data_IF_769027886454
#
_entry.id   IF_769027886454
#
_cell.length_a   1.000
_cell.length_b   1.000
_cell.length_c   1.000
_cell.angle_alpha   90.00
_cell.angle_beta   90.00
_cell.angle_gamma   90.00
#
_symmetry.space_group_name_H-M   'P 1'
#
loop_
_entity.id
_entity.type
_entity.pdbx_description
1 polymer ?
#
# COMPACT_ATOMS: atom_id res chain seq x y z
N UNK A 1 5.77 29.95 45.64
CA UNK A 1 6.60 29.54 44.83
C UNK A 1 7.74 31.22 44.39
N UNK A 2 8.73 31.14 43.96
CA UNK A 2 9.69 32.08 43.70
C UNK A 2 9.39 32.59 42.19
N UNK A 3 9.70 33.81 42.67
CA UNK A 3 9.50 34.71 41.09
C UNK A 3 10.65 33.57 40.09
N UNK A 4 11.46 33.25 40.46
CA UNK A 4 12.43 32.86 39.45
C UNK A 4 11.51 31.30 38.71
N UNK A 5 11.45 30.44 39.91
CA UNK A 5 10.15 29.28 39.92
C UNK A 5 9.61 29.65 38.98
N UNK A 6 8.82 30.53 38.68
CA UNK A 6 7.43 31.24 37.57
C UNK A 6 8.16 31.52 36.11
N UNK A 7 9.81 31.86 36.05
CA UNK A 7 9.98 32.59 35.16
C UNK A 7 10.80 31.75 34.56
N UNK A 8 10.95 30.06 35.27
CA UNK A 8 11.83 28.59 34.46
C UNK A 8 10.15 27.76 33.86
N UNK A 9 9.45 27.92 34.32
CA UNK A 9 8.53 27.60 34.23
C UNK A 9 7.75 27.64 33.37
N UNK A 10 7.75 29.01 32.81
CA UNK A 10 7.16 29.74 31.38
C UNK A 10 8.24 29.54 30.61
N UNK A 11 9.17 30.13 30.56
CA UNK A 11 10.49 29.69 29.81
C UNK A 11 10.25 27.84 28.77
N UNK A 12 10.35 27.52 30.10
CA UNK A 12 10.33 25.64 30.20
C UNK A 12 8.54 25.37 28.49
N UNK A 13 7.67 25.94 29.05
CA UNK A 13 6.83 26.22 28.46
C UNK A 13 6.53 26.56 27.14
N UNK A 14 7.35 27.41 27.04
CA UNK A 14 7.57 28.40 25.99
C UNK A 14 8.38 27.63 24.49
N UNK A 15 9.46 26.72 25.62
CA UNK A 15 10.26 25.82 24.42
C UNK A 15 9.89 24.61 24.01
N UNK A 16 8.72 24.25 24.83
CA UNK A 16 8.03 22.80 24.02
C UNK A 16 7.04 23.15 23.20
N UNK A 17 6.21 24.73 23.36
CA UNK A 17 5.27 24.89 22.06
C UNK A 17 6.60 25.45 20.84
N UNK A 18 7.89 25.64 21.02
CA UNK A 18 8.52 26.06 20.01
C UNK A 18 8.95 25.09 19.26
N UNK A 19 9.06 24.25 19.99
CA UNK A 19 9.27 22.19 19.59
C UNK A 19 8.92 21.90 18.39
N UNK A 20 7.36 21.95 18.57
CA UNK A 20 6.05 21.68 17.64
C UNK A 20 5.84 22.28 16.44
N UNK A 21 7.14 22.61 15.71
CA UNK A 21 7.12 22.99 14.46
C UNK A 21 6.61 21.55 13.64
N UNK A 22 4.88 22.17 12.91
CA UNK A 22 4.63 20.99 12.09
C UNK A 22 5.15 20.76 11.09
N UNK A 23 6.17 19.55 11.25
CA UNK A 23 6.19 19.15 9.91
C UNK A 23 5.49 18.68 9.29
N UNK A 24 4.92 19.59 8.49
CA UNK A 24 3.89 18.92 7.60
C UNK A 24 4.63 17.54 6.27
N UNK A 25 4.21 16.50 7.12
CA UNK A 25 5.39 15.22 5.95
C UNK A 25 4.30 16.30 4.33
N UNK A 26 5.39 16.30 3.92
CA UNK A 26 5.46 16.87 2.60
C UNK A 26 5.09 15.17 1.80
N UNK A 27 3.18 15.21 1.91
CA UNK A 27 2.27 14.29 1.01
C UNK A 27 3.46 14.11 -0.36
N UNK A 28 4.19 13.15 -0.76
CA UNK A 28 4.65 13.45 -2.27
C UNK A 28 3.64 12.82 -2.95
N UNK A 29 2.99 14.04 -3.30
CA UNK A 29 1.76 13.94 -4.53
C UNK A 29 1.97 13.26 -6.07
N UNK A 30 2.26 11.85 -5.63
CA UNK A 30 2.64 11.86 -7.54
C UNK A 30 1.56 12.78 -8.72
N UNK A 31 2.43 12.80 -9.05
CA UNK A 31 1.81 13.77 -10.70
C UNK A 31 1.03 12.85 -11.60
N UNK A 32 -0.10 13.27 -12.39
CA UNK A 32 -1.05 13.30 -12.85
C UNK A 32 -0.43 11.95 -13.65
N UNK A 33 0.50 12.04 -14.27
CA UNK A 33 1.50 11.34 -15.40
C UNK A 33 1.65 9.90 -14.62
N UNK A 34 2.42 10.09 -13.77
CA UNK A 34 2.47 9.09 -12.79
C UNK A 34 1.34 8.10 -12.37
N UNK A 35 0.54 8.92 -11.86
CA UNK A 35 -0.34 7.86 -11.94
C UNK A 35 -1.34 6.92 -12.95
N UNK A 36 -1.31 7.86 -14.42
CA UNK A 36 -1.72 7.76 -15.34
C UNK A 36 -1.16 6.73 -15.62
N UNK A 37 0.72 6.07 -16.00
CA UNK A 37 1.55 5.42 -15.92
C UNK A 37 1.44 4.25 -15.09
N UNK A 38 1.00 4.43 -13.90
CA UNK A 38 1.18 3.13 -12.57
C UNK A 38 -0.18 2.19 -13.34
N UNK A 39 -1.61 2.98 -13.23
CA UNK A 39 -2.48 2.32 -13.87
C UNK A 39 -2.09 1.91 -15.73
N UNK A 40 -1.83 2.43 -16.53
CA UNK A 40 -1.06 1.81 -17.96
C UNK A 40 -0.40 0.16 -17.61
N UNK A 41 0.27 0.49 -16.65
CA UNK A 41 0.83 -0.76 -16.40
C UNK A 41 0.44 -1.66 -15.59
N UNK A 42 -0.53 -1.59 -14.93
CA UNK A 42 -1.27 -2.14 -14.16
C UNK A 42 -2.64 -3.36 -15.20
N UNK A 43 -3.44 -2.12 -16.15
CA UNK A 43 -3.86 -2.92 -17.34
C UNK A 43 -3.28 -3.69 -17.96
N UNK A 44 -1.97 -3.46 -18.60
CA UNK A 44 -0.68 -4.13 -19.11
C UNK A 44 -0.76 -5.86 -18.66
N UNK A 45 -0.48 -5.79 -17.10
CA UNK A 45 -0.10 -7.15 -15.95
C UNK A 45 -1.75 -7.58 -15.98
N UNK A 46 -2.39 -7.26 -15.79
CA UNK A 46 -3.88 -8.08 -15.66
C UNK A 46 -4.52 -8.58 -16.78
N UNK A 47 -3.92 -7.49 -18.42
CA UNK A 47 -5.01 -7.88 -19.38
C UNK A 47 -4.15 -8.64 -20.47
N UNK A 48 -3.03 -8.95 -20.11
CA UNK A 48 -1.82 -9.35 -21.09
C UNK A 48 -0.95 -8.48 -22.25
N UNK A 49 -1.28 -7.11 -21.88
CA UNK A 49 -0.76 -5.99 -22.95
C UNK A 49 -1.80 -5.64 -23.51
N UNK A 50 -3.27 -5.26 -23.09
CA UNK A 50 -4.50 -4.52 -23.74
C UNK A 50 -4.56 -3.26 -23.37
N UNK A 51 -3.38 -2.25 -22.89
CA UNK A 51 -3.93 -0.78 -22.14
C UNK A 51 -3.95 -0.50 -23.75
N UNK A 52 -3.78 -0.42 -25.06
CA UNK A 52 -4.19 0.42 -25.62
C UNK A 52 -5.65 0.20 -26.07
N UNK A 53 -6.24 -0.62 -25.29
CA UNK A 53 -8.06 -0.43 -25.63
C UNK A 53 -8.74 0.06 -24.94
N UNK A 54 -7.84 0.90 -23.52
CA UNK A 54 -8.33 1.41 -22.54
C UNK A 54 -8.14 2.88 -22.94
N UNK A 55 -8.81 3.98 -22.15
CA UNK A 55 -8.58 5.40 -22.17
C UNK A 55 -8.52 5.26 -20.98
N UNK A 56 -7.64 6.21 -19.92
CA UNK A 56 -7.69 6.77 -18.90
C UNK A 56 -7.66 7.86 -18.33
N UNK A 57 -8.43 8.34 -17.14
CA UNK A 57 -8.51 9.35 -16.89
C UNK A 57 -8.36 10.04 -15.26
N UNK A 58 -8.00 10.79 -15.26
CA UNK A 58 -7.68 11.29 -13.70
C UNK A 58 -8.22 12.37 -13.71
N UNK A 59 -9.86 12.16 -12.77
CA UNK A 59 -10.93 13.17 -12.81
C UNK A 59 -10.49 14.00 -11.22
N UNK A 60 -10.80 15.43 -10.97
CA UNK A 60 -11.07 16.33 -10.02
C UNK A 60 -11.49 15.76 -9.05
N UNK A 61 -10.60 15.69 -7.94
CA UNK A 61 -11.43 15.40 -5.95
C UNK A 61 -12.47 15.98 -6.10
N UNK A 62 -13.78 15.31 -5.20
CA UNK A 62 -15.25 15.99 -4.88
C UNK A 62 -14.93 16.68 -3.49
N UNK A 63 -15.89 17.42 -3.36
CA UNK A 63 -15.33 18.27 -2.14
C UNK A 63 -15.62 17.46 -0.63
N UNK A 64 -16.42 16.15 -0.91
CA UNK A 64 -16.43 15.10 0.27
C UNK A 64 -14.98 14.66 0.81
N UNK A 65 -14.28 14.85 -0.45
CA UNK A 65 -13.18 14.28 -0.44
C UNK A 65 -13.29 12.62 -0.01
N UNK A 66 -14.03 11.67 -0.77
CA UNK A 66 -14.26 10.09 -0.83
C UNK A 66 -13.29 9.85 -2.23
N UNK A 67 -13.31 8.80 -2.33
CA UNK A 67 -12.89 8.47 -3.82
C UNK A 67 -13.94 7.81 -4.52
N UNK A 68 -13.97 8.14 -5.49
CA UNK A 68 -14.79 7.53 -6.66
C UNK A 68 -14.54 7.22 -8.28
N UNK A 69 -15.32 6.34 -8.48
CA UNK A 69 -14.61 6.08 -10.23
C UNK A 69 -15.81 6.21 -11.34
N UNK A 70 -15.20 6.08 -12.23
CA UNK A 70 -16.54 5.71 -13.68
C UNK A 70 -15.93 4.71 -14.55
N UNK A 71 -16.83 4.14 -15.09
CA UNK A 71 -16.01 3.02 -16.32
C UNK A 71 -17.11 3.79 -17.07
N UNK A 72 -17.14 3.51 -18.32
CA UNK A 72 -17.86 3.55 -19.69
C UNK A 72 -16.95 3.13 -20.88
N UNK A 73 -17.48 3.68 -22.00
CA UNK A 73 -17.13 3.67 -23.30
C UNK A 73 -17.05 5.15 -24.15
N UNK A 74 -15.69 5.20 -24.30
CA UNK A 74 -15.03 6.65 -25.03
C UNK A 74 -14.75 5.87 -26.49
N UNK A 75 -15.01 6.46 -27.70
CA UNK A 75 -14.54 6.54 -29.30
C UNK A 75 -13.90 5.14 -28.89
N UNK A 76 -14.99 4.17 -28.83
CA UNK A 76 -14.57 2.72 -29.15
C UNK A 76 -13.63 1.76 -28.62
N UNK A 77 -13.30 2.63 -27.43
CA UNK A 77 -12.58 2.29 -25.95
C UNK A 77 -13.34 2.05 -24.68
N UNK A 78 -12.70 1.30 -24.54
CA UNK A 78 -13.04 1.17 -22.37
C UNK A 78 -12.40 2.46 -21.53
N UNK A 79 -13.36 3.34 -21.02
CA UNK A 79 -13.00 4.87 -20.43
C UNK A 79 -13.31 4.03 -19.05
N UNK A 80 -11.93 4.57 -18.47
CA UNK A 80 -11.66 4.52 -16.70
C UNK A 80 -11.87 5.91 -16.38
N UNK A 81 -12.02 6.23 -15.39
CA UNK A 81 -11.89 7.24 -14.80
C UNK A 81 -12.09 7.54 -13.50
N UNK A 82 -11.19 8.17 -12.82
CA UNK A 82 -11.08 8.38 -11.19
C UNK A 82 -10.04 9.14 -10.47
N UNK A 83 -10.75 9.74 -9.14
CA UNK A 83 -9.48 10.96 -8.91
C UNK A 83 -8.73 10.73 -7.83
N UNK A 84 -8.19 9.36 -8.18
CA UNK A 84 -6.83 8.55 -8.21
C UNK A 84 -6.38 7.61 -8.36
N UNK A 85 -5.04 7.16 -8.68
CA UNK A 85 -4.72 5.97 -9.23
C UNK A 85 -5.61 4.75 -8.75
N UNK A 86 -5.64 4.28 -7.41
CA UNK A 86 -6.33 3.82 -7.45
C UNK A 86 -7.61 3.69 -7.25
N UNK A 87 -8.31 4.69 -7.21
CA UNK A 87 -9.71 4.56 -7.69
C UNK A 87 -10.14 4.23 -9.24
N UNK A 88 -9.07 4.21 -10.12
CA UNK A 88 -8.86 4.38 -11.62
C UNK A 88 -8.59 2.69 -11.35
N UNK A 89 -7.92 2.23 -10.63
CA UNK A 89 -7.52 1.01 -10.62
C UNK A 89 -8.82 -0.15 -10.30
N UNK A 90 -9.81 0.73 -9.26
CA UNK A 90 -11.22 0.15 -9.00
C UNK A 90 -11.80 0.47 -10.24
N UNK A 91 -11.92 1.11 -10.90
CA UNK A 91 -13.06 0.87 -11.86
C UNK A 91 -12.23 -0.59 -13.08
N UNK A 92 -10.97 -0.26 -13.43
CA UNK A 92 -10.87 -1.36 -13.80
C UNK A 92 -11.22 -2.78 -13.37
N UNK A 93 -10.95 -3.08 -11.79
CA UNK A 93 -11.40 -4.19 -11.23
C UNK A 93 -13.12 -4.62 -11.50
N UNK A 94 -13.68 -3.69 -11.50
CA UNK A 94 -15.44 -3.48 -11.65
C UNK A 94 -15.18 -3.91 -12.98
N UNK A 95 -14.71 -3.06 -13.98
CA UNK A 95 -15.01 -3.55 -15.67
C UNK A 95 -14.99 -4.80 -15.89
N UNK A 96 -13.93 -5.64 -15.11
CA UNK A 96 -13.03 -6.92 -15.64
C UNK A 96 -14.10 -7.76 -14.81
N UNK A 97 -14.83 -7.64 -13.52
CA UNK A 97 -15.40 -8.47 -13.00
C UNK A 97 -17.19 -8.71 -13.89
N UNK A 98 -17.59 -7.22 -13.60
CA UNK A 98 -19.09 -6.87 -14.19
C UNK A 98 -19.43 -7.43 -15.59
N UNK A 99 -17.88 -7.19 -16.48
CA UNK A 99 -18.33 -7.69 -18.04
C UNK A 99 -17.33 -8.85 -18.77
N UNK A 100 -16.17 -8.85 -17.89
CA UNK A 100 -15.13 -10.07 -18.55
C UNK A 100 -15.93 -11.62 -17.64
N UNK A 101 -16.16 -11.41 -16.79
CA UNK A 101 -16.30 -12.43 -15.64
C UNK A 101 -14.71 -12.46 -15.02
N UNK A 102 -13.96 -11.86 -15.16
CA UNK A 102 -12.37 -11.83 -14.17
C UNK A 102 -12.55 -12.15 -12.81
N UNK A 103 -12.33 -13.25 -12.05
CA UNK A 103 -12.08 -13.32 -10.91
C UNK A 103 -10.54 -13.14 -10.55
N UNK A 104 -10.26 -12.61 -9.26
CA UNK A 104 -8.43 -12.72 -8.69
C UNK A 104 -8.99 -12.82 -7.43
N UNK A 105 -8.39 -14.10 -6.91
CA UNK A 105 -8.37 -14.39 -5.38
C UNK A 105 -6.87 -15.50 -5.14
N UNK A 106 -7.07 -15.62 -3.51
CA UNK A 106 -5.84 -15.84 -2.91
C UNK A 106 -6.30 -17.93 -3.48
N UNK A 107 -7.71 -18.58 -3.07
CA UNK A 107 -8.26 -19.43 -3.30
C UNK A 107 -9.08 -19.69 -4.64
N UNK A 108 -8.74 -19.19 -5.71
CA UNK A 108 -8.72 -19.61 -7.14
C UNK A 108 -9.01 -18.22 -7.82
N UNK A 109 -8.39 -18.34 -9.29
CA UNK A 109 -8.79 -17.74 -10.50
C UNK A 109 -8.92 -17.78 -11.48
N UNK A 110 -10.17 -16.51 -12.07
CA UNK A 110 -10.61 -16.85 -13.50
C UNK A 110 -10.29 -15.64 -14.17
N UNK A 111 -8.68 -15.27 -14.60
CA UNK A 111 -8.53 -14.14 -14.83
C UNK A 111 -8.24 -14.58 -16.82
N UNK A 112 -9.10 -15.69 -17.41
CA UNK A 112 -9.09 -15.24 -19.03
C UNK A 112 -10.25 -14.64 -19.49
N UNK A 113 -9.69 -13.65 -20.28
CA UNK A 113 -10.32 -12.78 -20.62
C UNK A 113 -11.10 -13.09 -22.18
N UNK A 114 -12.49 -12.67 -22.43
CA UNK A 114 -13.20 -12.56 -23.28
C UNK A 114 -11.87 -11.91 -24.93
N UNK A 115 -12.07 -12.25 -26.22
CA UNK A 115 -10.96 -12.16 -26.88
C UNK A 115 -10.99 -10.89 -27.38
N UNK A 116 -12.57 -10.44 -27.28
CA UNK A 116 -13.01 -9.18 -27.71
C UNK A 116 -13.54 -8.77 -26.27
N UNK A 117 -12.95 -7.48 -25.77
CA UNK A 117 -13.28 -6.93 -24.64
C UNK A 117 -14.95 -5.87 -24.67
N UNK A 118 -15.97 -6.37 -24.22
CA UNK A 118 -17.07 -5.85 -24.31
C UNK A 118 -16.97 -4.23 -23.93
N UNK A 119 -17.81 -3.55 -24.37
CA UNK A 119 -18.28 -2.21 -24.50
C UNK A 119 -19.35 -2.01 -23.70
N UNK A 120 -18.80 -1.65 -22.59
CA UNK A 120 -20.11 -0.83 -21.85
C UNK A 120 -20.80 0.05 -22.41
N UNK A 121 -22.50 -0.16 -21.82
CA UNK A 121 -23.61 0.67 -22.99
C UNK A 121 -23.27 1.98 -22.39
N UNK A 122 -23.26 2.09 -20.53
CA UNK A 122 -23.19 3.26 -20.18
C UNK A 122 -22.59 3.50 -19.35
N UNK A 123 -22.03 4.99 -18.91
CA UNK A 123 -21.27 4.70 -18.19
C UNK A 123 -21.93 4.85 -16.58
N UNK A 124 -21.24 3.99 -15.85
CA UNK A 124 -21.31 3.59 -14.47
C UNK A 124 -20.29 4.10 -13.16
N UNK A 125 -20.95 5.05 -12.56
CA UNK A 125 -20.21 6.08 -11.52
C UNK A 125 -20.61 5.31 -9.97
N UNK A 126 -19.71 5.17 -9.48
CA UNK A 126 -19.30 4.75 -8.04
C UNK A 126 -18.75 5.38 -7.39
N UNK A 127 -18.87 5.57 -6.05
CA UNK A 127 -18.30 6.22 -4.88
C UNK A 127 -18.12 5.23 -3.77
N UNK A 128 -16.89 5.28 -3.32
CA UNK A 128 -16.80 4.77 -1.92
C UNK A 128 -17.45 5.27 -0.62
N UNK A 129 -18.07 4.57 -0.23
CA UNK A 129 -18.66 5.06 1.65
C UNK A 129 -17.18 5.52 2.33
N UNK A 130 -16.19 4.66 1.99
CA UNK A 130 -15.34 5.22 3.08
C UNK A 130 -13.92 5.55 2.52
N UNK A 131 -13.44 6.35 3.69
CA UNK A 131 -12.06 7.26 2.88
C UNK A 131 -11.08 6.48 3.08
N UNK A 132 -10.69 5.40 3.98
CA UNK A 132 -10.12 4.48 4.60
C UNK A 132 -10.56 3.25 4.43
N UNK A 133 -9.88 2.54 3.16
CA UNK A 133 -9.60 0.81 2.88
C UNK A 133 -8.37 0.13 3.39
N UNK A 134 -8.20 -0.17 4.39
CA UNK A 134 -7.58 -1.17 5.23
C UNK A 134 -7.20 -2.04 5.35
N UNK A 135 -5.93 -2.90 4.74
CA UNK A 135 -5.83 -3.88 4.54
C UNK A 135 -4.46 -4.67 5.21
N UNK A 136 -4.67 -5.90 5.34
CA UNK A 136 -3.39 -6.81 6.18
C UNK A 136 -3.38 -6.14 7.95
N UNK A 137 -3.24 -7.17 8.74
CA UNK A 137 -2.32 -7.32 10.17
C UNK A 137 -1.17 -7.72 9.82
N UNK A 138 -0.33 -7.80 11.31
CA UNK A 138 0.76 -8.26 11.27
C UNK A 138 0.37 -9.91 11.72
N UNK A 139 -0.49 -10.55 11.98
CA UNK A 139 -0.89 -12.01 11.92
C UNK A 139 -0.57 -12.81 10.90
N UNK A 140 -1.73 -12.11 9.73
CA UNK A 140 -2.02 -12.70 8.48
C UNK A 140 -0.56 -13.00 7.27
N UNK A 141 0.40 -11.76 7.62
CA UNK A 141 1.50 -11.48 6.90
C UNK A 141 2.30 -13.13 7.60
N UNK A 142 2.35 -13.20 8.93
CA UNK A 142 3.41 -14.55 9.08
C UNK A 142 2.53 -15.94 8.67
N UNK A 143 1.58 -16.02 8.31
CA UNK A 143 1.05 -17.22 8.00
C UNK A 143 1.41 -17.59 6.26
N UNK A 144 1.66 -16.25 5.59
CA UNK A 144 1.60 -16.28 4.25
C UNK A 144 2.35 -15.74 3.40
N UNK A 145 2.96 -14.70 3.79
CA UNK A 145 3.65 -13.38 3.46
C UNK A 145 4.99 -13.21 3.88
N UNK A 146 5.38 -13.97 4.58
CA UNK A 146 6.87 -14.46 4.82
C UNK A 146 7.80 -14.64 3.63
N UNK A 147 7.92 -15.69 3.41
CA UNK A 147 8.37 -15.88 2.20
C UNK A 147 8.05 -15.51 0.30
N UNK A 148 7.37 -14.46 0.36
CA UNK A 148 6.97 -14.12 -0.44
C UNK A 148 8.13 -13.18 -1.13
N UNK A 149 7.94 -13.35 -2.68
CA UNK A 149 9.57 -12.57 -3.45
C UNK A 149 8.81 -11.55 -4.29
N UNK A 150 9.52 -10.42 -4.74
CA UNK A 150 8.86 -9.83 -5.61
C UNK A 150 7.76 -10.27 -6.62
N UNK A 151 7.53 -11.00 -7.20
CA UNK A 151 7.00 -11.04 -8.51
C UNK A 151 4.98 -12.04 -7.30
N UNK A 152 5.09 -12.01 -6.25
CA UNK A 152 4.03 -12.55 -5.82
C UNK A 152 3.69 -11.50 -5.12
N UNK A 153 4.47 -10.24 -4.19
CA UNK A 153 3.98 -9.36 -4.00
C UNK A 153 3.15 -8.30 -4.84
N UNK A 154 4.08 -8.26 -6.02
CA UNK A 154 3.27 -7.58 -7.09
C UNK A 154 2.17 -7.81 -7.26
N UNK A 155 1.54 -9.29 -7.55
CA UNK A 155 0.33 -9.86 -7.73
C UNK A 155 -0.74 -9.31 -6.52
N UNK A 156 -0.14 -9.43 -5.39
CA UNK A 156 -0.85 -9.00 -3.88
C UNK A 156 -1.16 -7.44 -4.23
N UNK A 157 -0.31 -6.58 -4.42
CA UNK A 157 -0.46 -4.89 -5.09
C UNK A 157 -1.43 -4.73 -6.15
N UNK A 158 -1.59 -5.72 -7.09
CA UNK A 158 -2.36 -5.66 -7.91
C UNK A 158 -3.67 -5.84 -7.61
N UNK A 159 -4.03 -6.61 -6.78
CA UNK A 159 -4.93 -7.23 -6.38
C UNK A 159 -5.67 -5.88 -5.44
N UNK A 160 -5.11 -5.83 -4.81
CA UNK A 160 -5.11 -4.26 -3.54
C UNK A 160 -5.59 -3.73 -4.33
N UNK A 161 -4.93 -2.91 -5.58
CA UNK A 161 -5.40 -2.24 -6.48
C UNK A 161 -6.75 -1.73 -6.99
N UNK A 162 -6.94 -3.14 -7.62
CA UNK A 162 -8.57 -3.87 -8.11
C UNK A 162 -9.66 -3.80 -7.51
N UNK A 163 -9.24 -3.69 -6.13
CA UNK A 163 -10.45 -3.84 -4.86
C UNK A 163 -9.83 -2.52 -4.06
N UNK A 164 -9.60 -1.18 -4.58
CA UNK A 164 -9.48 -0.18 -3.82
C UNK A 164 -8.86 -0.09 -2.53
N UNK A 165 -8.12 -0.73 -2.54
CA UNK A 165 -7.20 -0.85 -0.62
C UNK A 165 -6.20 0.54 -1.29
N UNK A 166 -6.60 1.52 0.12
CA UNK A 166 -5.77 2.87 -0.40
C UNK A 166 -4.86 2.92 0.85
N UNK A 167 -4.92 2.00 1.63
CA UNK A 167 -3.93 1.76 3.40
C UNK A 167 -3.66 0.42 3.94
N UNK A 168 -2.61 -0.32 2.51
CA UNK A 168 -2.50 -1.34 2.83
C UNK A 168 -0.77 -1.65 4.02
N UNK A 169 -0.72 -2.45 5.00
CA UNK A 169 0.29 -2.26 5.78
C UNK A 169 1.26 -2.73 5.44
N UNK A 170 2.38 -1.60 5.25
CA UNK A 170 3.77 -2.28 4.51
C UNK A 170 4.92 -2.10 5.45
N UNK A 171 4.90 -3.62 6.21
CA UNK A 171 5.90 -4.24 7.21
C UNK A 171 7.09 -4.40 6.30
N UNK A 172 6.89 -5.03 5.17
CA UNK A 172 8.37 -5.73 4.54
C UNK A 172 9.47 -4.61 4.92
N UNK A 173 10.84 -5.32 5.63
CA UNK A 173 11.82 -4.91 5.17
C UNK A 173 12.02 -3.77 6.72
N UNK A 174 11.12 -4.00 7.84
CA UNK A 174 11.20 -3.48 9.02
C UNK A 174 12.24 -3.73 9.86
N UNK A 175 12.88 -4.82 10.02
CA UNK A 175 13.87 -5.90 10.45
C UNK A 175 14.98 -5.14 10.24
N UNK A 176 15.80 -4.60 8.81
CA UNK A 176 16.31 -4.57 8.49
C UNK A 176 16.30 -3.01 8.91
N UNK A 177 16.03 -2.11 8.83
CA UNK A 177 15.78 -0.75 9.93
C UNK A 177 15.86 -0.65 10.89
N UNK A 178 15.62 -1.48 12.18
CA UNK A 178 15.36 -1.72 13.32
C UNK A 178 17.28 -2.44 13.84
N UNK A 179 17.49 -3.22 12.43
CA UNK A 179 19.09 -3.69 13.33
C UNK A 179 19.94 -2.57 12.81
N UNK A 180 20.18 -1.47 11.42
CA UNK A 180 20.61 -0.26 11.36
C UNK A 180 20.17 1.02 12.43
N UNK A 181 18.79 0.94 13.30
CA UNK A 181 18.66 1.57 14.48
C UNK A 181 19.76 1.59 15.49
N UNK A 182 19.61 0.25 16.11
CA UNK A 182 20.48 -0.56 16.95
C UNK A 182 21.63 -0.09 16.73
N UNK A 183 22.18 -0.56 16.06
CA UNK A 183 23.40 -0.52 15.38
C UNK A 183 24.11 1.14 15.41
N UNK A 184 23.15 2.22 15.27
CA UNK A 184 23.55 3.39 15.80
C UNK A 184 23.54 3.59 17.28
N UNK A 185 22.66 2.78 18.05
CA UNK A 185 22.69 3.05 19.68
C UNK A 185 23.61 2.07 20.12
N UNK A 186 24.94 1.95 19.14
CA UNK A 186 25.79 0.78 19.64
C UNK A 186 25.66 -0.23 19.53
N UNK A 187 24.45 -1.00 19.64
CA UNK A 187 24.70 -2.51 19.76
C UNK A 187 25.68 -3.32 18.11
N UNK A 188 25.90 -4.38 18.33
CA UNK A 188 26.85 -4.96 17.65
C UNK A 188 25.69 -6.37 16.98
N UNK A 189 26.01 -7.17 15.97
CA UNK A 189 25.14 -8.35 15.26
C UNK A 189 24.84 -9.32 16.54
N UNK A 190 25.75 -9.51 17.24
CA UNK A 190 26.00 -10.49 18.23
C UNK A 190 24.97 -10.20 19.16
N UNK A 191 24.71 -8.69 19.70
CA UNK A 191 23.78 -8.60 20.70
C UNK A 191 22.36 -8.60 20.51
N UNK A 192 22.24 -8.42 18.48
CA UNK A 192 20.94 -8.36 17.86
C UNK A 192 20.41 -10.19 18.04
N UNK A 193 21.57 -11.33 17.80
CA UNK A 193 21.50 -12.57 17.36
C UNK A 193 20.17 -12.93 18.38
N UNK A 194 19.95 -12.83 19.60
CA UNK A 194 19.04 -13.19 20.16
C UNK A 194 17.97 -12.45 20.29
N UNK A 195 17.77 -11.42 19.84
CA UNK A 195 16.39 -10.68 19.67
C UNK A 195 15.77 -10.12 18.74
N UNK A 196 15.66 -10.43 17.56
CA UNK A 196 14.92 -10.67 16.48
C UNK A 196 14.45 -12.37 16.62
N UNK A 197 13.15 -12.35 16.68
CA UNK A 197 12.45 -13.79 15.95
C UNK A 197 12.46 -14.12 14.58
N UNK A 198 12.55 -15.60 14.62
CA UNK A 198 13.23 -16.29 13.31
C UNK A 198 11.91 -15.90 11.92
N UNK A 199 12.52 -16.09 11.27
CA UNK A 199 11.36 -15.93 9.72
C UNK A 199 10.02 -16.24 9.90
N UNK A 200 9.58 -17.31 10.49
CA UNK A 200 8.27 -17.70 10.40
C UNK A 200 7.50 -16.91 12.35
N UNK A 201 8.13 -16.15 12.67
CA UNK A 201 7.40 -15.49 13.66
C UNK A 201 7.75 -13.70 13.80
N UNK A 202 8.54 -13.14 13.20
CA UNK A 202 9.09 -12.03 13.08
C UNK A 202 7.99 -11.08 12.97
N UNK A 203 6.86 -11.44 12.76
CA UNK A 203 5.80 -10.56 12.87
C UNK A 203 5.21 -10.00 14.12
N UNK A 204 4.91 -11.46 14.63
CA UNK A 204 5.05 -11.54 16.55
C UNK A 204 5.74 -10.23 17.20
N UNK A 205 6.86 -10.74 16.81
CA UNK A 205 7.97 -10.03 17.44
C UNK A 205 7.33 -8.51 17.23
N UNK A 206 7.18 -7.93 15.90
CA UNK A 206 6.57 -6.66 15.81
C UNK A 206 5.33 -6.03 16.73
N UNK A 207 4.74 -7.14 17.20
CA UNK A 207 3.91 -6.85 18.26
C UNK A 207 3.84 -6.55 19.65
N UNK A 208 5.39 -7.33 20.28
CA UNK A 208 5.89 -7.28 21.02
C UNK A 208 5.34 -8.50 21.97
N UNK A 209 4.96 -9.57 20.97
CA UNK A 209 3.76 -11.09 21.57
C UNK A 209 5.62 -12.11 22.13
N UNK A 210 6.37 -11.76 21.22
CA UNK A 210 7.47 -12.83 20.76
C UNK A 210 8.76 -11.95 20.76
N UNK A 211 9.82 -12.93 21.77
CA UNK A 211 11.41 -12.25 21.60
C UNK A 211 12.09 -13.44 21.15
N UNK A 212 13.41 -13.22 20.22
CA UNK A 212 14.35 -14.23 19.93
C UNK A 212 14.03 -15.75 19.52
N UNK A 213 12.25 -16.32 19.42
CA UNK A 213 12.10 -17.09 19.27
C UNK A 213 12.10 -17.42 18.31
N UNK A 214 12.85 -19.34 18.12
CA UNK A 214 12.92 -19.56 16.93
C UNK A 214 14.22 -18.49 15.85
N UNK A 215 14.79 -17.91 16.65
CA UNK A 215 15.81 -17.16 15.94
C UNK A 215 17.06 -18.28 15.97
N UNK A 216 18.20 -17.37 15.27
CA UNK A 216 18.39 -15.69 14.48
C UNK A 216 17.88 -15.78 13.64
N UNK A 217 17.26 -14.72 13.11
CA UNK A 217 16.81 -13.82 12.25
C UNK A 217 17.68 -13.48 11.07
N UNK A 218 18.18 -14.66 10.19
CA UNK A 218 19.18 -14.96 8.87
C UNK A 218 19.52 -12.78 8.33
N UNK A 219 20.66 -12.58 8.39
CA UNK A 219 20.74 -11.55 7.88
C UNK A 219 20.46 -11.47 6.33
N UNK A 220 20.28 -12.64 5.46
CA UNK A 220 20.12 -12.92 4.01
C UNK A 220 18.73 -12.54 4.05
N UNK A 221 17.69 -12.86 4.85
CA UNK A 221 16.41 -12.82 4.90
C UNK A 221 16.16 -11.26 5.20
N UNK A 222 16.83 -10.58 6.18
CA UNK A 222 16.47 -9.13 6.24
C UNK A 222 16.66 -8.37 4.87
N UNK A 223 17.85 -8.50 4.71
CA UNK A 223 18.85 -8.18 3.16
C UNK A 223 17.35 -8.48 2.17
N UNK A 224 16.56 -9.25 1.96
CA UNK A 224 15.64 -9.85 1.01
C UNK A 224 14.38 -8.84 1.07
N UNK A 225 14.00 -8.98 2.50
CA UNK A 225 12.67 -8.55 2.39
C UNK A 225 13.14 -6.34 2.51
N UNK A 226 14.39 -6.30 2.66
CA UNK A 226 14.20 -5.00 2.41
C UNK A 226 14.24 -4.35 0.94
N UNK A 227 14.43 -4.87 -0.23
CA UNK A 227 14.46 -5.05 -1.29
C UNK A 227 12.79 -5.03 -1.77
N UNK A 228 12.33 -5.89 -1.05
CA UNK A 228 10.35 -5.79 -2.05
C UNK A 228 9.83 -4.69 -1.39
#
# INVERSE_FOLDING_TARGET
MSWISRVVVIFTALVLIISCKDTKATQTVFSEKEQIGAVNDLIDRVTSGRSSEFVVHLLPARQDSLDFFEFGTENGKIMLGGNNGVSIASALGHYLREYCGYHLSWCGSDTVLPETLPLPEKTTTKTSPYKWRYYLNYCTFNYSMSWWDFDRWQKEIDWMALNGINMPLAITGQNSIWRRVYHKLGLTDADLESFFSGPAYFNWFWMGNLDGWEGPLPQSFMEKHEQL
#
